data_IF_671292910409
#
_entry.id   IF_671292910409
#
_cell.length_a   1.000
_cell.length_b   1.000
_cell.length_c   1.000
_cell.angle_alpha   90.00
_cell.angle_beta   90.00
_cell.angle_gamma   90.00
#
_symmetry.space_group_name_H-M   'P 1'
#
loop_
_entity.id
_entity.type
_entity.pdbx_description
1 polymer ?
#
# COMPACT_ATOMS: atom_id res chain seq x y z
N UNK A 1 -35.27 -3.39 40.29
CA UNK A 1 -34.69 -2.80 39.37
C UNK A 1 -33.00 -2.20 39.58
N UNK A 2 -32.57 -2.32 40.52
CA UNK A 2 -31.11 -2.49 40.47
C UNK A 2 -30.26 -4.07 39.68
N UNK A 3 -30.95 -4.82 39.66
CA UNK A 3 -30.48 -5.98 38.94
C UNK A 3 -30.72 -6.13 37.90
N UNK A 4 -31.67 -5.38 37.02
CA UNK A 4 -32.08 -5.31 35.62
C UNK A 4 -31.08 -4.15 35.03
N UNK A 5 -30.73 -2.94 35.86
CA UNK A 5 -29.95 -2.58 34.98
C UNK A 5 -28.19 -2.57 34.98
N UNK A 6 -28.03 -3.36 36.24
CA UNK A 6 -26.70 -4.36 35.70
C UNK A 6 -26.52 -5.09 34.66
N UNK A 7 -27.90 -6.19 34.80
CA UNK A 7 -27.80 -6.79 33.46
C UNK A 7 -27.66 -5.77 32.29
N UNK A 8 -28.56 -4.92 31.83
CA UNK A 8 -28.38 -4.00 30.51
C UNK A 8 -27.12 -3.25 30.56
N UNK A 9 -26.37 -2.79 31.65
CA UNK A 9 -25.10 -2.62 31.43
C UNK A 9 -23.82 -3.36 31.08
N UNK A 10 -24.17 -5.01 32.05
CA UNK A 10 -23.30 -5.80 31.61
C UNK A 10 -23.49 -6.18 29.89
N UNK A 11 -24.82 -6.16 29.13
CA UNK A 11 -25.09 -6.54 28.19
C UNK A 11 -23.95 -5.35 27.39
N UNK A 12 -24.67 -4.49 27.57
CA UNK A 12 -24.00 -3.24 26.18
C UNK A 12 -22.29 -3.03 26.65
N UNK A 13 -21.82 -3.69 27.71
CA UNK A 13 -20.10 -3.81 27.61
C UNK A 13 -19.75 -4.84 26.78
N UNK A 14 -20.59 -6.24 26.44
CA UNK A 14 -20.14 -7.31 25.88
C UNK A 14 -20.43 -6.61 24.53
N UNK A 15 -21.53 -6.62 23.78
CA UNK A 15 -21.59 -5.27 22.63
C UNK A 15 -20.72 -4.62 22.24
N UNK A 16 -20.35 -3.85 23.38
CA UNK A 16 -18.95 -2.99 23.20
C UNK A 16 -17.70 -3.47 23.06
N UNK A 17 -17.24 -4.89 23.79
CA UNK A 17 -16.09 -5.07 23.48
C UNK A 17 -16.17 -6.41 22.23
N UNK A 18 -17.59 -6.95 21.81
CA UNK A 18 -17.82 -7.82 20.57
C UNK A 18 -17.66 -7.30 19.33
N UNK A 19 -18.08 -5.24 19.52
CA UNK A 19 -17.98 -4.88 18.12
C UNK A 19 -16.55 -4.23 18.09
N UNK A 20 -15.68 -4.15 19.72
CA UNK A 20 -14.40 -3.66 19.43
C UNK A 20 -13.74 -4.80 18.54
N UNK A 21 -14.04 -6.02 18.93
CA UNK A 21 -13.45 -7.32 18.34
C UNK A 21 -13.97 -7.54 17.00
N UNK A 22 -15.17 -7.41 16.69
CA UNK A 22 -15.02 -7.67 15.04
C UNK A 22 -14.46 -6.66 14.76
N UNK A 23 -14.35 -5.13 14.76
CA UNK A 23 -13.35 -4.04 14.28
C UNK A 23 -12.41 -4.42 14.34
N UNK A 24 -11.53 -5.37 15.25
CA UNK A 24 -10.09 -5.95 15.03
C UNK A 24 -10.14 -7.45 14.13
N UNK A 25 -11.00 -7.77 13.90
CA UNK A 25 -10.45 -8.88 13.03
C UNK A 25 -10.23 -8.38 11.58
N UNK A 26 -9.58 -8.74 10.79
CA UNK A 26 -9.40 -7.51 9.53
C UNK A 26 -9.67 -8.14 8.72
N UNK A 27 -9.65 -8.15 7.48
CA UNK A 27 -9.31 -8.56 6.22
C UNK A 27 -8.06 -7.77 6.02
N UNK A 28 -7.10 -9.28 6.00
CA UNK A 28 -5.68 -8.99 5.70
C UNK A 28 -5.33 -9.93 4.64
N UNK A 29 -3.94 -9.63 3.92
CA UNK A 29 -3.90 -10.16 3.03
C UNK A 29 -2.48 -11.43 3.42
N UNK A 30 -2.56 -12.91 3.23
CA UNK A 30 -1.94 -14.21 3.57
C UNK A 30 -0.49 -13.68 3.05
N UNK A 31 0.34 -13.14 3.23
CA UNK A 31 1.64 -13.49 3.02
C UNK A 31 2.34 -13.38 4.13
N UNK A 32 3.48 -14.30 4.38
CA UNK A 32 4.55 -13.90 4.84
C UNK A 32 5.79 -14.53 4.31
N UNK A 33 6.62 -13.30 4.59
CA UNK A 33 8.14 -13.03 3.63
C UNK A 33 9.26 -13.12 5.08
N UNK A 34 10.23 -13.35 3.98
CA UNK A 34 11.76 -13.80 4.93
C UNK A 34 12.39 -12.72 5.36
N UNK A 35 13.89 -12.67 4.97
CA UNK A 35 15.04 -11.90 4.71
C UNK A 35 15.63 -12.66 3.86
N UNK A 36 15.39 -13.62 3.14
CA UNK A 36 15.77 -14.53 1.99
C UNK A 36 14.82 -14.05 0.80
N UNK A 37 13.74 -14.31 1.22
CA UNK A 37 12.79 -13.63 -0.03
C UNK A 37 13.15 -12.06 -0.64
N UNK A 38 13.45 -11.11 0.36
CA UNK A 38 13.81 -9.38 0.22
C UNK A 38 15.48 -9.38 -0.61
N UNK A 39 16.03 -10.73 0.28
CA UNK A 39 17.43 -10.69 -0.87
C UNK A 39 17.34 -11.27 -2.40
N UNK A 40 16.54 -12.44 -1.94
CA UNK A 40 16.39 -13.01 -3.76
C UNK A 40 15.48 -12.04 -4.82
N UNK A 41 14.43 -10.89 -4.10
CA UNK A 41 14.10 -9.91 -4.80
C UNK A 41 15.00 -8.90 -5.71
N UNK A 42 15.88 -8.17 -4.57
CA UNK A 42 16.41 -6.98 -4.92
C UNK A 42 17.63 -7.57 -5.87
N UNK A 43 18.10 -8.92 -5.36
CA UNK A 43 19.01 -9.34 -6.47
C UNK A 43 18.70 -9.41 -8.18
N UNK A 44 17.06 -9.25 -8.31
CA UNK A 44 16.68 -9.65 -9.18
C UNK A 44 16.18 -8.47 -9.80
N UNK A 45 16.40 -7.02 -9.02
CA UNK A 45 16.24 -5.86 -9.64
C UNK A 45 17.29 -5.33 -10.40
N UNK A 46 18.74 -5.82 -9.60
CA UNK A 46 20.26 -5.43 -10.13
C UNK A 46 19.97 -3.90 -9.92
N UNK A 47 19.72 -3.44 -8.77
CA UNK A 47 19.48 -2.22 -8.55
C UNK A 47 20.48 -2.17 -7.17
N UNK A 48 21.46 -1.00 -7.36
CA UNK A 48 22.25 -1.03 -5.78
C UNK A 48 21.56 0.36 -5.09
N UNK A 49 21.28 0.10 -4.05
CA UNK A 49 20.56 0.60 -3.18
C UNK A 49 21.65 0.90 -1.87
N UNK A 50 22.14 1.96 -1.01
CA UNK A 50 22.68 2.62 -0.09
C UNK A 50 22.09 2.23 1.30
N UNK A 51 20.87 2.72 0.94
CA UNK A 51 20.10 2.01 2.12
C UNK A 51 18.76 1.83 1.89
N UNK A 52 17.89 0.58 1.76
CA UNK A 52 16.32 0.63 1.65
C UNK A 52 15.32 1.22 2.35
N UNK A 53 15.74 1.80 3.46
CA UNK A 53 14.57 2.85 3.45
C UNK A 53 14.46 4.47 3.33
N UNK A 54 15.62 4.08 1.69
CA UNK A 54 15.59 5.33 1.04
C UNK A 54 14.07 5.27 -0.07
N UNK A 55 14.35 4.00 0.16
CA UNK A 55 13.34 4.08 -1.23
C UNK A 55 11.69 4.17 -0.83
N UNK A 56 11.14 4.52 0.15
CA UNK A 56 10.16 4.59 1.01
C UNK A 56 9.13 5.42 0.06
N UNK A 57 7.89 5.79 0.20
CA UNK A 57 7.36 6.69 -0.77
C UNK A 57 7.44 8.31 -0.60
N UNK A 58 7.49 8.95 0.91
CA UNK A 58 7.75 10.02 0.94
C UNK A 58 9.10 10.42 0.32
N UNK A 59 9.89 9.74 -0.05
CA UNK A 59 11.37 10.38 -0.36
C UNK A 59 11.65 10.64 -1.99
N UNK A 60 10.61 9.51 -2.43
CA UNK A 60 10.14 9.42 -3.90
C UNK A 60 9.42 10.92 -4.65
N UNK A 61 8.38 11.03 -3.29
CA UNK A 61 7.61 12.29 -4.10
C UNK A 61 8.21 13.41 -3.71
N UNK A 62 9.24 13.22 -2.20
CA UNK A 62 9.67 14.58 -2.37
C UNK A 62 10.94 15.20 -3.40
N UNK A 63 11.14 14.22 -3.94
CA UNK A 63 12.46 13.96 -4.96
C UNK A 63 13.96 14.14 -4.26
N UNK A 64 13.73 13.08 -2.68
CA UNK A 64 14.63 13.26 -2.26
C UNK A 64 16.18 12.10 -2.61
N UNK A 65 15.36 11.46 -3.85
CA UNK A 65 16.22 10.53 -4.91
C UNK A 65 17.29 11.20 -5.59
N UNK A 66 18.75 10.43 -6.08
CA UNK A 66 19.15 10.52 -6.70
C UNK A 66 19.73 8.99 -7.69
N UNK A 67 19.06 9.06 -8.56
CA UNK A 67 19.30 8.19 -9.90
C UNK A 67 20.26 7.90 -10.72
N UNK A 68 21.36 6.65 -11.02
CA UNK A 68 22.43 6.61 -11.65
C UNK A 68 22.66 5.25 -12.77
N UNK A 69 22.88 5.52 -13.99
CA UNK A 69 22.71 4.33 -15.01
C UNK A 69 21.16 3.65 -15.19
N UNK A 70 21.49 2.78 -16.21
CA UNK A 70 19.88 1.96 -16.10
C UNK A 70 20.27 0.61 -16.66
N UNK A 71 19.61 -0.05 -15.78
CA UNK A 71 19.92 -1.38 -16.36
C UNK A 71 18.42 -2.44 -16.47
N UNK A 72 18.42 -3.06 -17.74
CA UNK A 72 17.63 -3.76 -18.66
C UNK A 72 17.60 -5.00 -17.47
N UNK A 73 16.35 -4.77 -16.83
CA UNK A 73 15.88 -5.85 -16.22
C UNK A 73 13.98 -7.02 -17.12
N UNK A 74 14.22 -8.04 -16.74
CA UNK A 74 13.64 -9.13 -17.27
C UNK A 74 13.51 -10.21 -16.45
N UNK A 75 12.44 -10.27 -15.32
CA UNK A 75 12.14 -11.29 -14.57
C UNK A 75 10.63 -11.26 -13.72
N UNK A 76 10.88 -12.29 -12.77
CA UNK A 76 9.81 -12.73 -12.35
C UNK A 76 9.82 -12.51 -10.87
N UNK A 77 8.70 -11.67 -10.36
CA UNK A 77 8.83 -11.64 -8.74
C UNK A 77 7.44 -12.16 -7.90
N UNK A 78 7.88 -12.74 -7.03
CA UNK A 78 6.45 -13.70 -6.30
C UNK A 78 6.31 -12.34 -5.39
N UNK A 79 4.92 -13.10 -4.92
CA UNK A 79 4.23 -12.02 -3.88
C UNK A 79 5.48 -11.98 -2.81
N UNK A 80 5.67 -12.50 -1.87
CA UNK A 80 6.69 -12.53 -0.50
C UNK A 80 7.97 -11.72 -1.09
N UNK A 81 8.35 -11.60 -2.47
CA UNK A 81 9.24 -10.68 -2.74
C UNK A 81 9.44 -9.17 -2.82
N UNK A 82 7.99 -9.06 -3.76
CA UNK A 82 7.26 -7.71 -3.59
C UNK A 82 6.72 -7.40 -2.22
N UNK A 83 6.46 -7.84 -1.49
CA UNK A 83 6.00 -7.89 -0.14
C UNK A 83 7.58 -7.43 0.77
N UNK A 84 8.22 -8.11 0.61
CA UNK A 84 9.50 -7.69 1.74
C UNK A 84 9.93 -6.55 1.09
N UNK A 85 10.50 -6.37 -0.13
CA UNK A 85 10.48 -5.04 -0.55
C UNK A 85 10.34 -3.92 -0.48
N UNK A 86 8.92 -4.37 -0.67
CA UNK A 86 8.14 -2.86 -0.14
C UNK A 86 8.35 -2.12 1.84
N UNK A 87 7.67 -3.49 2.06
CA UNK A 87 8.00 -3.69 3.81
C UNK A 87 9.16 -3.07 4.36
N UNK A 88 10.13 -3.52 4.06
CA UNK A 88 11.57 -2.97 3.97
C UNK A 88 12.07 -1.70 3.87
N UNK A 89 11.16 -1.05 2.80
CA UNK A 89 11.61 0.34 1.84
C UNK A 89 10.66 1.13 2.97
N UNK A 90 9.68 0.59 4.04
CA UNK A 90 8.63 1.51 4.37
C UNK A 90 8.45 1.52 6.05
N UNK A 91 8.70 0.37 6.39
CA UNK A 91 8.22 -0.52 7.97
C UNK A 91 9.32 0.85 8.89
N UNK A 92 10.27 1.02 8.31
CA UNK A 92 11.51 2.22 9.32
C UNK A 92 10.46 3.38 9.17
N UNK A 93 11.20 4.13 7.75
CA UNK A 93 11.11 5.32 8.21
C UNK A 93 10.08 6.24 6.92
N UNK A 94 9.21 5.22 6.27
CA UNK A 94 8.17 5.58 5.50
C UNK A 94 6.54 5.89 5.81
N UNK A 95 5.42 6.41 5.05
CA UNK A 95 4.44 7.05 5.51
C UNK A 95 3.07 5.19 6.19
N UNK A 96 3.72 4.45 5.34
CA UNK A 96 2.84 2.84 5.95
C UNK A 96 4.02 2.32 6.01
N UNK A 97 3.26 1.16 6.73
CA UNK A 97 3.95 -0.45 7.05
C UNK A 97 3.18 -1.31 6.71
N UNK A 98 4.06 -2.69 7.42
CA UNK A 98 3.06 -4.11 6.94
C UNK A 98 2.53 -4.34 5.98
N UNK A 99 3.51 -3.55 4.88
CA UNK A 99 2.79 -4.22 3.56
C UNK A 99 2.96 -5.47 2.91
N UNK A 100 2.39 -6.15 2.26
CA UNK A 100 1.74 -6.91 2.06
C UNK A 100 0.82 -7.06 0.69
N UNK A 101 1.56 -8.19 -0.25
CA UNK A 101 1.20 -7.77 -1.61
C UNK A 101 0.76 -9.11 -2.19
N UNK A 102 -0.39 -9.62 -3.24
CA UNK A 102 -0.76 -10.94 -3.47
C UNK A 102 -1.04 -10.68 -4.81
N UNK A 103 -0.46 -11.55 -6.00
CA UNK A 103 -1.05 -11.50 -6.71
C UNK A 103 -1.91 -12.71 -7.15
N UNK A 104 -2.95 -12.63 -8.15
CA UNK A 104 -3.97 -13.60 -8.15
C UNK A 104 -4.27 -13.98 -9.48
N UNK A 105 -4.64 -14.75 -10.39
CA UNK A 105 -4.61 -14.62 -11.78
C UNK A 105 -5.49 -13.83 -11.92
N UNK A 106 -5.53 -13.38 -14.11
CA UNK A 106 -6.41 -12.39 -14.36
C UNK A 106 -6.24 -11.29 -14.54
N UNK A 107 -4.60 -10.77 -14.11
CA UNK A 107 -4.34 -9.36 -13.19
C UNK A 107 -5.02 -8.96 -12.03
N UNK A 108 -5.52 -9.63 -11.35
CA UNK A 108 -5.97 -9.58 -10.01
C UNK A 108 -4.77 -9.14 -8.77
N UNK A 109 -4.67 -8.13 -8.07
CA UNK A 109 -3.87 -7.86 -6.79
C UNK A 109 -4.52 -7.29 -5.59
N UNK A 110 -4.00 -8.41 -4.90
CA UNK A 110 -4.88 -7.82 -3.17
C UNK A 110 -3.84 -7.45 -2.48
N UNK A 111 -3.78 -5.77 -1.70
CA UNK A 111 -3.06 -5.35 -1.49
C UNK A 111 -3.69 -5.49 0.94
N UNK A 112 -2.41 -5.11 1.74
CA UNK A 112 -2.84 -4.80 2.71
C UNK A 112 -1.94 -3.91 3.28
N UNK A 113 -2.07 -2.80 4.04
CA UNK A 113 -1.10 -2.17 4.74
C UNK A 113 -1.85 -1.41 5.75
N UNK A 114 -1.09 -0.82 6.70
CA UNK A 114 -1.48 -0.03 7.80
C UNK A 114 -0.59 1.56 7.43
N UNK A 115 -1.83 2.46 7.60
CA UNK A 115 -0.85 4.17 7.55
C UNK A 115 -0.28 4.18 9.16
N UNK A 116 0.97 4.78 8.89
CA UNK A 116 1.95 4.98 10.09
C UNK A 116 0.55 6.80 10.61
N UNK A 117 0.83 6.90 12.45
CA UNK A 117 0.04 8.44 12.64
C UNK A 117 0.31 9.91 11.56
N UNK A 118 1.96 9.28 11.46
CA UNK A 118 2.52 11.25 10.80
C UNK A 118 2.19 11.02 9.32
N UNK A 119 1.78 9.62 8.73
CA UNK A 119 0.61 10.02 7.50
C UNK A 119 -0.96 10.89 7.75
N UNK A 120 -1.42 9.94 8.73
CA UNK A 120 -2.70 10.43 9.10
C UNK A 120 -2.66 12.27 9.34
N UNK A 121 -1.64 12.53 10.17
CA UNK A 121 -1.56 13.89 10.98
C UNK A 121 -1.11 14.61 9.54
N UNK A 122 -0.71 14.11 8.64
CA UNK A 122 0.09 15.05 7.12
C UNK A 122 -1.36 15.41 6.26
N UNK A 123 -2.66 14.44 6.22
CA UNK A 123 -3.61 13.90 5.52
C UNK A 123 -4.53 15.09 6.65
N UNK A 124 -4.92 14.70 7.41
CA UNK A 124 -5.69 15.79 8.16
C UNK A 124 -5.36 17.47 8.13
N UNK A 125 -3.89 17.52 7.99
CA UNK A 125 -3.83 19.34 7.85
C UNK A 125 -3.82 19.74 6.78
N UNK A 126 -3.71 18.29 5.56
CA UNK A 126 -4.17 18.77 3.69
C UNK A 126 -5.51 18.77 4.14
N UNK A 127 -6.51 18.14 4.46
CA UNK A 127 -7.96 17.98 4.34
C UNK A 127 -8.47 19.50 5.43
N UNK A 128 -7.91 19.87 6.25
CA UNK A 128 -8.16 20.98 7.29
C UNK A 128 -7.82 22.43 6.51
N UNK A 129 -7.26 22.36 5.34
CA UNK A 129 -7.48 23.48 4.47
C UNK A 129 -8.65 23.43 3.07
N UNK A 130 -9.15 22.05 3.23
CA UNK A 130 -10.17 22.12 2.33
C UNK A 130 -11.23 21.45 2.59
N UNK A 131 -12.03 22.74 2.17
CA UNK A 131 -13.55 22.64 2.96
C UNK A 131 -14.51 21.70 2.77
N UNK A 132 -14.28 20.82 1.75
CA UNK A 132 -15.27 19.57 1.22
C UNK A 132 -14.52 18.02 2.43
N UNK A 133 -13.18 18.10 2.62
CA UNK A 133 -12.59 17.10 3.33
C UNK A 133 -12.54 17.12 4.70
N UNK A 134 -12.79 18.21 5.57
CA UNK A 134 -13.35 18.39 6.71
C UNK A 134 -13.91 16.94 7.21
N UNK A 135 -14.84 17.03 6.63
CA UNK A 135 -15.82 16.25 7.26
C UNK A 135 -15.35 14.82 7.69
N UNK A 136 -14.66 14.43 6.97
CA UNK A 136 -13.63 13.09 7.01
C UNK A 136 -12.43 12.60 7.92
N UNK A 137 -11.98 14.31 8.77
CA UNK A 137 -10.75 14.62 9.80
C UNK A 137 -11.12 13.59 10.82
N UNK A 138 -12.46 13.18 11.39
CA UNK A 138 -12.76 12.51 12.49
C UNK A 138 -12.53 11.08 12.29
N UNK A 139 -12.77 10.57 10.59
CA UNK A 139 -12.61 9.24 10.08
C UNK A 139 -11.40 8.78 10.04
N UNK A 140 -9.74 10.12 9.65
CA UNK A 140 -8.92 9.89 9.60
C UNK A 140 -8.62 9.39 11.12
N UNK A 141 -8.89 9.68 11.74
CA UNK A 141 -8.10 9.51 13.25
C UNK A 141 -8.58 7.68 13.54
N UNK A 142 -9.62 7.01 12.98
CA UNK A 142 -9.84 5.62 12.80
C UNK A 142 -9.07 4.85 12.13
N UNK A 143 -8.29 5.79 10.79
CA UNK A 143 -7.81 4.79 9.80
C UNK A 143 -6.34 4.78 10.29
N UNK A 144 -5.65 5.60 11.79
CA UNK A 144 -4.19 5.10 12.29
C UNK A 144 -3.98 3.81 12.63
N UNK A 145 -3.32 3.28 12.17
CA UNK A 145 -2.91 1.72 12.57
C UNK A 145 -3.59 0.59 12.47
N UNK A 146 -4.55 1.19 11.53
CA UNK A 146 -5.32 0.32 11.22
C UNK A 146 -5.24 -0.52 9.72
N UNK A 147 -5.59 -1.85 9.86
CA UNK A 147 -4.83 -2.34 8.58
C UNK A 147 -6.12 -1.79 7.12
N UNK A 148 -5.83 -1.71 5.90
CA UNK A 148 -6.36 -1.10 5.33
C UNK A 148 -6.01 -2.09 4.17
N UNK A 149 -7.24 -2.86 3.55
CA UNK A 149 -6.66 -3.59 2.33
C UNK A 149 -7.63 -3.20 0.93
N UNK A 150 -6.92 -3.82 -0.03
CA UNK A 150 -7.23 -3.02 -1.33
C UNK A 150 -7.49 -4.45 -1.64
N UNK A 151 -8.08 -4.73 -2.97
CA UNK A 151 -8.61 -5.51 -3.87
C UNK A 151 -8.87 -5.08 -5.28
N UNK A 152 -7.76 -5.34 -6.18
CA UNK A 152 -7.92 -5.06 -7.91
C UNK A 152 -7.38 -5.22 -8.59
N UNK A 153 -6.67 -4.76 -9.81
CA UNK A 153 -7.10 -4.85 -11.03
C UNK A 153 -5.66 -3.94 -11.59
N UNK A 154 -4.66 -4.61 -12.44
CA UNK A 154 -3.43 -3.75 -12.49
C UNK A 154 -3.27 -4.35 -14.28
N UNK A 155 -3.60 -3.39 -14.84
CA UNK A 155 -2.82 -3.39 -16.71
C UNK A 155 -1.79 -2.53 -16.71
N UNK A 156 -1.02 -2.67 -17.34
CA UNK A 156 0.13 -2.37 -18.27
C UNK A 156 -0.16 -1.63 -19.63
N UNK A 157 -0.50 -0.50 -20.05
CA UNK A 157 -0.71 0.00 -21.44
C UNK A 157 0.09 0.24 -22.72
N UNK A 158 1.28 0.48 -22.05
CA UNK A 158 2.42 1.44 -22.54
C UNK A 158 3.50 1.09 -21.77
N UNK A 159 4.75 1.78 -21.89
CA UNK A 159 6.19 1.77 -21.54
C UNK A 159 6.30 2.85 -20.35
N UNK A 160 4.91 3.47 -19.91
CA UNK A 160 5.14 4.33 -19.06
C UNK A 160 3.88 4.09 -18.01
N UNK A 161 2.79 2.88 -18.27
CA UNK A 161 1.18 3.72 -17.70
C UNK A 161 1.32 2.38 -17.24
N UNK A 162 0.78 2.79 -16.11
CA UNK A 162 -0.64 1.46 -15.22
C UNK A 162 -1.61 2.01 -15.39
N UNK A 163 -2.63 1.56 -15.45
CA UNK A 163 -3.79 1.47 -15.30
C UNK A 163 -4.48 0.68 -14.19
N UNK A 164 -4.95 0.91 -12.76
CA UNK A 164 -5.37 -0.02 -11.88
C UNK A 164 -7.08 0.35 -11.80
N UNK A 165 -7.60 -1.23 -11.49
CA UNK A 165 -8.97 -0.82 -10.78
C UNK A 165 -9.13 -1.44 -9.68
N UNK A 166 -9.78 -0.56 -8.46
CA UNK A 166 -10.32 -0.84 -7.34
C UNK A 166 -11.73 -1.39 -7.58
N UNK A 167 -11.48 -2.49 -7.09
CA UNK A 167 -13.03 -3.59 -6.86
C UNK A 167 -13.18 -3.39 -5.37
N UNK A 168 -12.32 -3.39 -4.07
CA UNK A 168 -12.86 -3.08 -3.24
C UNK A 168 -12.03 -2.42 -2.31
N UNK A 169 -12.12 -1.65 -1.07
CA UNK A 169 -11.40 -1.45 -0.23
C UNK A 169 -12.20 -2.01 1.43
N UNK A 170 -11.42 -2.42 2.21
CA UNK A 170 -11.63 -2.94 3.31
C UNK A 170 -11.17 -1.84 4.56
N UNK A 171 -11.51 -1.49 5.55
CA UNK A 171 -10.69 -0.67 6.85
C UNK A 171 -11.19 -1.70 7.68
N UNK A 172 -10.34 -2.11 8.47
CA UNK A 172 -10.52 -3.40 9.45
C UNK A 172 -11.53 -4.60 8.53
N UNK A 173 -12.79 -4.61 9.20
CA UNK A 173 -13.59 -5.25 8.32
C UNK A 173 -14.59 -4.98 7.50
N UNK A 174 -14.57 -3.50 7.87
CA UNK A 174 -15.74 -2.62 7.29
C UNK A 174 -15.15 -2.79 5.84
N UNK A 175 -16.18 -2.74 4.54
CA UNK A 175 -16.08 -2.62 3.07
C UNK A 175 -16.69 -1.16 3.11
N UNK A 176 -15.70 -0.38 2.82
CA UNK A 176 -15.76 0.93 2.14
C UNK A 176 -17.24 0.77 0.73
N UNK A 177 -18.06 2.01 0.83
CA UNK A 177 -19.03 2.18 0.02
C UNK A 177 -18.81 3.25 -1.25
N UNK A 178 -19.29 2.24 -2.02
CA UNK A 178 -19.25 2.78 -3.40
C UNK A 178 -18.73 4.13 -3.86
N UNK A 179 -19.20 5.32 -3.24
CA UNK A 179 -18.78 6.57 -3.15
C UNK A 179 -17.34 7.21 -2.66
N UNK A 180 -17.14 6.14 -1.83
CA UNK A 180 -15.52 5.90 -1.40
C UNK A 180 -14.55 5.83 -2.46
N UNK A 181 -15.12 4.26 -3.01
CA UNK A 181 -14.21 3.75 -3.92
C UNK A 181 -14.18 4.69 -5.32
N UNK A 182 -15.18 4.72 -5.79
CA UNK A 182 -15.21 6.18 -6.76
C UNK A 182 -14.20 7.02 -6.41
N UNK A 183 -13.89 7.84 -5.80
CA UNK A 183 -13.07 9.07 -5.14
C UNK A 183 -11.79 8.08 -5.21
N UNK A 184 -11.13 6.96 -4.53
CA UNK A 184 -10.05 6.54 -4.76
C UNK A 184 -9.67 6.28 -5.95
N UNK A 185 -10.07 5.08 -6.51
CA UNK A 185 -10.05 5.31 -8.16
C UNK A 185 -9.72 6.29 -8.62
N UNK A 186 -10.31 7.54 -8.65
CA UNK A 186 -10.14 8.54 -9.42
C UNK A 186 -8.74 9.01 -9.08
N UNK A 187 -8.10 8.72 -7.62
CA UNK A 187 -6.55 9.18 -7.51
C UNK A 187 -5.67 8.31 -7.19
N UNK A 188 -6.05 7.30 -7.61
CA UNK A 188 -4.67 6.14 -6.92
C UNK A 188 -4.07 6.15 -8.52
N UNK A 189 -4.46 5.81 -9.62
CA UNK A 189 -3.86 6.07 -10.96
C UNK A 189 -3.26 6.72 -11.63
N UNK A 190 -3.58 8.36 -11.29
CA UNK A 190 -2.63 9.55 -11.16
C UNK A 190 -1.60 9.28 -10.02
N UNK A 191 -2.11 8.85 -9.42
CA UNK A 191 -0.77 8.45 -8.14
C UNK A 191 0.10 7.54 -8.03
N UNK A 192 -0.38 6.33 -8.87
CA UNK A 192 0.77 5.34 -8.91
C UNK A 192 1.59 6.25 -10.70
N UNK A 193 0.82 6.32 -11.59
CA UNK A 193 1.86 7.01 -12.48
C UNK A 193 2.96 8.04 -12.32
N UNK A 194 1.89 9.08 -11.31
CA UNK A 194 3.44 10.60 -10.86
C UNK A 194 4.08 9.36 -10.01
N UNK A 195 4.23 8.37 -9.09
CA UNK A 195 5.02 8.01 -8.94
C UNK A 195 6.32 6.49 -9.57
N UNK A 196 5.64 6.31 -10.73
CA UNK A 196 6.25 6.10 -11.89
C UNK A 196 7.14 6.90 -12.53
N UNK A 197 6.54 8.12 -12.94
CA UNK A 197 7.41 9.67 -13.56
C UNK A 197 8.81 10.19 -12.44
N UNK A 198 8.54 10.02 -11.15
CA UNK A 198 9.75 10.00 -10.04
C UNK A 198 10.51 8.97 -10.24
N UNK A 199 10.54 7.90 -10.39
CA UNK A 199 11.83 6.89 -10.60
C UNK A 199 12.28 6.76 -11.72
N UNK A 200 13.01 7.91 -11.97
CA UNK A 200 14.01 7.97 -12.96
C UNK A 200 15.56 7.38 -13.37
N UNK A 201 14.97 6.29 -14.88
CA UNK A 201 15.71 5.18 -15.19
C UNK A 201 14.70 3.87 -14.89
N UNK A 202 13.40 4.36 -14.53
CA UNK A 202 12.11 3.30 -14.50
C UNK A 202 11.75 3.18 -15.86
N UNK A 203 11.32 2.53 -16.72
CA UNK A 203 10.47 1.91 -17.76
C UNK A 203 9.85 0.52 -17.16
N UNK A 204 8.34 1.08 -18.15
CA UNK A 204 7.85 -0.75 -17.81
C UNK A 204 7.26 -0.93 -19.15
N UNK A 205 8.23 -1.84 -19.83
CA UNK A 205 7.39 -2.31 -21.47
C UNK A 205 6.60 -3.28 -21.57
N UNK A 206 6.88 -3.92 -19.97
CA UNK A 206 5.44 -5.15 -19.48
C UNK A 206 5.47 -5.10 -18.27
N UNK A 207 3.99 -5.05 -17.93
CA UNK A 207 3.80 -5.84 -16.57
C UNK A 207 2.69 -6.75 -16.72
N UNK A 208 3.26 -8.17 -16.13
CA UNK A 208 1.84 -9.39 -16.48
C UNK A 208 1.79 -9.82 -15.37
N UNK A 209 0.57 -9.85 -14.67
CA UNK A 209 0.52 -10.62 -13.20
C UNK A 209 -0.35 -12.06 -13.73
N UNK A 210 0.46 -13.08 -13.22
CA UNK A 210 0.19 -14.32 -12.94
C UNK A 210 -0.22 -14.68 -11.47
N UNK A 211 -0.68 -15.94 -11.33
CA UNK A 211 -0.96 -16.36 -10.02
C UNK A 211 0.51 -16.51 -9.49
N UNK A 212 0.39 -15.78 -8.31
CA UNK A 212 1.17 -15.38 -7.20
C UNK A 212 2.59 -15.77 -7.79
N UNK A 213 2.43 -14.47 -9.11
CA UNK A 213 3.57 -13.89 -9.69
C UNK A 213 3.50 -12.56 -10.71
N UNK A 214 4.47 -11.71 -10.35
CA UNK A 214 4.72 -10.47 -11.06
C UNK A 214 5.55 -10.63 -12.45
N UNK A 215 5.79 -10.61 -13.44
CA UNK A 215 6.42 -10.13 -14.53
C UNK A 215 6.27 -8.81 -15.34
N UNK A 216 8.25 -8.67 -15.07
CA UNK A 216 8.60 -7.34 -15.27
C UNK A 216 9.01 -7.58 -16.27
N UNK A 217 9.25 -6.35 -17.38
CA UNK A 217 10.31 -6.11 -18.37
C UNK A 217 10.22 -5.07 -18.59
N UNK A 218 11.28 -4.03 -18.54
CA UNK A 218 12.02 -2.73 -18.73
C UNK A 218 13.25 -2.24 -18.28
N UNK A 219 13.32 -1.37 -17.91
CA UNK A 219 14.49 -0.87 -17.43
C UNK A 219 14.31 -0.24 -15.92
N UNK A 220 15.25 -0.32 -14.73
CA UNK A 220 15.47 0.50 -13.43
C UNK A 220 16.67 0.51 -13.47
N UNK A 221 16.60 1.80 -12.74
CA UNK A 221 18.38 2.46 -12.31
C UNK A 221 19.30 2.05 -11.93
N UNK A 222 20.21 1.79 -12.21
CA UNK A 222 21.49 0.93 -11.72
C UNK A 222 22.02 0.96 -10.47
N UNK A 223 21.55 2.58 -9.86
CA UNK A 223 22.16 2.82 -8.68
C UNK A 223 21.06 3.85 -8.07
N UNK A 224 20.39 3.92 -6.89
CA UNK A 224 19.40 5.08 -6.36
C UNK A 224 20.38 5.40 -4.95
N UNK A 225 20.78 6.66 -4.86
CA UNK A 225 21.29 7.37 -3.69
C UNK A 225 20.23 8.02 -2.74
N UNK A 226 20.19 8.43 -1.51
CA UNK A 226 19.61 9.35 -1.04
C UNK A 226 20.45 11.14 -1.51
N UNK A 227 19.20 11.71 -1.78
CA UNK A 227 19.93 13.25 -1.78
C UNK A 227 21.04 14.14 -1.02
#
# INVERSE_FOLDING_TARGET
MKKFIKFLIFDLIIVLISFIYFLRMTKTVDVEWTPDDYESGITKTKVEVSDINYLNIENILNDNLLYYGENRVQNSFSNKEVSAILSSANDTTGPISNIKVKFLANNEVEANFILKKSTVDFLKQTAEKDPNAGKYVAVLDVVVDTPMYIKGKLNSYDDYTIDATIESIYLGNIQLGEDTLEKVQTSIVPFINLMILKYKGLSIEQLNIKQDMLEFIGTLPSIIDKK
#
